data_IF_541769950779
#
_entry.id   IF_541769950779
#
_cell.length_a   1.000
_cell.length_b   1.000
_cell.length_c   1.000
_cell.angle_alpha   90.00
_cell.angle_beta   90.00
_cell.angle_gamma   90.00
#
_symmetry.space_group_name_H-M   'P 1'
#
loop_
_entity.id
_entity.type
_entity.pdbx_description
1 polymer ?
#
# COMPACT_ATOMS: atom_id res chain seq x y z
N UNK A 1 -43.02 -1.16 4.06
CA UNK A 1 -43.17 -1.76 4.37
C UNK A 1 -41.60 -1.97 3.38
N UNK A 2 -41.67 -1.68 1.94
CA UNK A 2 -40.65 -1.94 0.93
C UNK A 2 -39.58 -0.81 0.91
N UNK A 3 -39.73 0.27 1.90
CA UNK A 3 -38.68 1.15 2.03
C UNK A 3 -37.69 0.95 3.01
N UNK A 4 -38.34 -0.08 3.91
CA UNK A 4 -37.50 -0.77 5.36
C UNK A 4 -36.94 -2.44 4.54
N UNK A 5 -37.26 -2.44 3.83
CA UNK A 5 -36.76 -3.91 2.98
C UNK A 5 -35.46 -3.00 2.16
N UNK A 6 -35.56 -2.14 1.81
CA UNK A 6 -34.15 -1.53 0.84
C UNK A 6 -33.12 -1.21 1.53
N UNK A 7 -33.65 -0.17 2.56
CA UNK A 7 -32.85 0.06 3.77
C UNK A 7 -32.13 -0.97 4.33
N UNK A 8 -32.63 -1.92 4.60
CA UNK A 8 -32.39 -3.46 5.02
C UNK A 8 -31.29 -4.42 4.75
N UNK A 9 -31.55 -4.05 3.49
CA UNK A 9 -30.39 -4.67 2.50
C UNK A 9 -29.58 -3.99 2.19
N UNK A 10 -29.47 -2.19 1.88
CA UNK A 10 -28.46 -2.02 1.75
C UNK A 10 -27.24 -1.74 3.39
N UNK A 11 -27.90 -1.81 4.36
CA UNK A 11 -27.11 -2.12 5.68
C UNK A 11 -26.29 -3.49 5.43
N UNK A 12 -27.26 -4.62 5.38
CA UNK A 12 -26.65 -5.57 5.00
C UNK A 12 -25.48 -6.06 4.19
N UNK A 13 -26.05 -5.24 3.01
CA UNK A 13 -25.27 -5.40 1.93
C UNK A 13 -23.64 -4.28 2.07
N UNK A 14 -23.94 -3.43 2.73
CA UNK A 14 -22.37 -2.64 3.26
C UNK A 14 -21.61 -3.53 3.87
N UNK A 15 -22.29 -4.38 5.39
CA UNK A 15 -21.72 -5.12 5.67
C UNK A 15 -21.28 -5.94 5.46
N UNK A 16 -21.60 -7.05 4.39
CA UNK A 16 -21.21 -8.41 4.02
C UNK A 16 -19.77 -7.60 2.83
N UNK A 17 -19.94 -6.12 2.25
CA UNK A 17 -18.79 -5.69 1.81
C UNK A 17 -17.44 -5.31 2.39
N UNK A 18 -18.05 -4.91 3.81
CA UNK A 18 -17.26 -4.63 4.95
C UNK A 18 -16.51 -5.57 6.03
N UNK A 19 -17.19 -7.00 5.60
CA UNK A 19 -16.52 -8.09 6.26
C UNK A 19 -15.03 -7.75 6.01
N UNK A 20 -14.01 -7.97 6.76
CA UNK A 20 -12.69 -8.53 6.24
C UNK A 20 -12.73 -9.84 5.55
N UNK A 21 -12.02 -9.96 4.40
CA UNK A 21 -11.49 -11.31 3.58
C UNK A 21 -10.74 -11.78 4.27
N UNK A 22 -11.13 -13.28 4.79
CA UNK A 22 -10.05 -13.76 5.54
C UNK A 22 -8.71 -12.86 5.78
N UNK A 23 -8.25 -12.23 6.76
CA UNK A 23 -6.77 -11.79 6.61
C UNK A 23 -6.03 -13.33 6.49
N UNK A 24 -5.52 -13.64 5.01
CA UNK A 24 -4.38 -14.59 5.05
C UNK A 24 -3.62 -14.66 6.59
N UNK A 25 -3.55 -15.44 7.27
CA UNK A 25 -3.00 -15.29 8.14
C UNK A 25 -1.39 -15.39 8.07
N UNK A 26 -0.67 -14.59 7.62
CA UNK A 26 0.31 -14.66 7.51
C UNK A 26 1.55 -15.19 8.21
N UNK A 27 0.91 -15.59 9.69
CA UNK A 27 1.53 -15.98 10.64
C UNK A 27 1.62 -17.80 10.52
N UNK A 28 0.24 -18.52 10.16
CA UNK A 28 0.13 -20.11 9.58
C UNK A 28 0.96 -20.12 8.72
N UNK A 29 1.67 -19.93 7.72
CA UNK A 29 2.13 -20.78 6.58
C UNK A 29 3.73 -21.31 7.87
N UNK A 30 4.11 -22.05 6.46
CA UNK A 30 6.15 -22.12 6.94
C UNK A 30 6.39 -21.23 6.18
N UNK A 31 7.67 -20.70 6.65
CA UNK A 31 8.66 -20.30 6.04
C UNK A 31 9.86 -21.23 5.33
N UNK A 32 10.40 -20.85 4.36
CA UNK A 32 11.40 -22.06 3.60
C UNK A 32 12.50 -22.20 4.84
N UNK A 33 12.73 -21.60 5.58
CA UNK A 33 13.93 -22.22 6.81
C UNK A 33 13.04 -23.39 7.69
N UNK A 34 11.79 -23.25 7.86
CA UNK A 34 11.11 -24.49 8.57
C UNK A 34 10.66 -25.36 7.91
N UNK A 35 11.33 -25.71 6.45
CA UNK A 35 10.60 -26.63 5.55
C UNK A 35 11.63 -27.29 5.14
N UNK A 36 11.63 -28.32 4.49
CA UNK A 36 12.89 -29.44 3.90
C UNK A 36 13.15 -29.22 2.52
N UNK A 37 13.55 -28.19 1.98
CA UNK A 37 14.26 -28.47 1.11
C UNK A 37 15.09 -29.28 0.10
N UNK A 38 14.17 -30.04 -0.86
CA UNK A 38 14.58 -30.88 -1.54
C UNK A 38 14.96 -30.59 -3.23
N UNK A 39 16.21 -31.07 -3.71
CA UNK A 39 16.76 -30.75 -4.94
C UNK A 39 16.96 -32.02 -5.69
N UNK A 40 16.43 -31.90 -6.73
CA UNK A 40 16.53 -33.24 -8.23
C UNK A 40 16.59 -32.32 -8.76
N UNK A 41 17.77 -33.06 -9.76
CA UNK A 41 18.20 -32.95 -11.16
C UNK A 41 18.08 -33.95 -12.00
N UNK A 42 17.46 -33.89 -12.72
CA UNK A 42 17.04 -34.90 -13.93
C UNK A 42 17.56 -34.26 -15.17
N UNK A 43 18.68 -34.63 -16.13
CA UNK A 43 18.97 -34.61 -17.51
C UNK A 43 19.52 -32.84 -17.00
N UNK A 44 18.93 -32.15 -17.45
CA UNK A 44 18.54 -30.19 -18.10
C UNK A 44 17.68 -29.50 -16.90
N UNK A 45 17.07 -30.32 -16.14
CA UNK A 45 16.03 -29.69 -15.26
C UNK A 45 16.40 -30.07 -14.08
N UNK A 46 16.32 -28.92 -13.09
CA UNK A 46 16.82 -29.09 -11.70
C UNK A 46 15.36 -28.46 -10.75
N UNK A 47 15.00 -29.45 -10.25
CA UNK A 47 13.53 -29.15 -9.42
C UNK A 47 13.67 -28.58 -7.59
N UNK A 48 13.74 -27.67 -7.37
CA UNK A 48 13.84 -27.58 -5.70
C UNK A 48 12.62 -27.07 -5.31
N UNK A 49 11.89 -28.21 -4.11
CA UNK A 49 10.60 -28.26 -3.75
C UNK A 49 11.21 -28.13 -1.86
N UNK A 50 10.23 -27.39 -1.58
CA UNK A 50 9.54 -27.24 -0.32
C UNK A 50 8.60 -28.35 0.58
N UNK A 51 9.40 -29.28 1.32
CA UNK A 51 8.34 -30.33 1.82
C UNK A 51 8.49 -29.65 3.35
N UNK A 52 7.05 -30.44 4.17
CA UNK A 52 7.07 -30.37 5.62
C UNK A 52 7.42 -31.42 5.98
N UNK A 53 6.80 -31.78 7.33
CA UNK A 53 7.79 -32.76 8.14
C UNK A 53 7.04 -34.11 7.93
N UNK A 54 6.51 -34.10 7.03
CA UNK A 54 4.96 -35.44 6.32
C UNK A 54 5.57 -35.49 5.07
N UNK A 55 6.28 -34.98 4.08
CA UNK A 55 7.68 -34.73 3.28
C UNK A 55 6.11 -34.51 2.26
N UNK A 56 5.27 -34.00 2.16
CA UNK A 56 4.16 -33.33 1.83
C UNK A 56 4.83 -31.59 0.82
N UNK A 57 4.36 -31.43 -0.25
CA UNK A 57 4.94 -30.49 -0.75
C UNK A 57 3.94 -29.10 0.05
N UNK A 58 4.46 -27.97 0.47
CA UNK A 58 4.11 -27.09 1.19
C UNK A 58 4.66 -25.82 0.96
N UNK A 59 3.84 -24.62 0.45
CA UNK A 59 4.07 -23.54 0.07
C UNK A 59 4.93 -22.76 0.78
N UNK A 60 6.29 -22.40 0.68
CA UNK A 60 6.98 -21.15 1.50
C UNK A 60 6.18 -20.15 1.79
N UNK A 61 5.89 -18.97 2.31
CA UNK A 61 5.58 -18.29 2.68
C UNK A 61 6.27 -17.29 2.23
N UNK A 62 7.53 -17.14 2.60
CA UNK A 62 8.57 -16.34 2.35
C UNK A 62 9.26 -16.28 0.71
N UNK A 63 8.83 -17.23 -0.25
CA UNK A 63 9.41 -17.60 -1.13
C UNK A 63 8.18 -17.14 -2.55
N UNK A 64 7.03 -17.31 -1.71
CA UNK A 64 5.97 -17.07 -2.66
C UNK A 64 5.54 -18.35 -4.02
N UNK A 65 6.10 -19.50 -3.61
CA UNK A 65 6.27 -20.59 -4.23
C UNK A 65 6.42 -22.02 -3.37
N UNK A 66 5.86 -23.27 -3.59
CA UNK A 66 6.43 -24.69 -3.02
C UNK A 66 7.30 -25.29 -3.84
N UNK A 67 7.20 -24.95 -5.43
CA UNK A 67 8.26 -25.67 -6.16
C UNK A 67 9.03 -24.42 -7.12
N UNK A 68 10.33 -24.41 -6.82
CA UNK A 68 11.24 -23.74 -8.15
C UNK A 68 11.94 -25.00 -8.88
N UNK A 69 11.20 -24.50 -10.62
CA UNK A 69 11.70 -25.34 -11.76
C UNK A 69 12.73 -24.80 -12.68
N UNK A 70 13.29 -25.19 -13.03
CA UNK A 70 14.69 -24.61 -13.72
C UNK A 70 15.42 -25.43 -14.88
N UNK A 71 15.23 -25.04 -15.91
CA UNK A 71 16.12 -25.82 -16.93
C UNK A 71 17.01 -24.55 -16.90
N UNK A 72 18.30 -25.72 -17.43
CA UNK A 72 19.87 -25.44 -17.83
C UNK A 72 20.27 -25.77 -18.93
N UNK A 73 21.15 -25.39 -19.10
CA UNK A 73 22.16 -25.56 -20.75
C UNK A 73 22.82 -26.53 -19.89
N UNK A 74 23.63 -27.06 -20.97
CA UNK A 74 24.79 -27.68 -20.93
C UNK A 74 26.14 -27.12 -19.80
N UNK A 75 26.04 -26.17 -20.02
CA UNK A 75 27.20 -25.40 -19.11
C UNK A 75 26.50 -25.05 -17.44
N UNK A 76 25.26 -25.99 -17.41
CA UNK A 76 24.61 -25.62 -15.95
C UNK A 76 23.59 -24.43 -15.55
N UNK A 77 24.21 -23.16 -16.63
CA UNK A 77 23.61 -22.04 -16.39
C UNK A 77 21.62 -22.09 -16.68
N UNK A 78 21.09 -21.72 -15.94
CA UNK A 78 19.62 -21.58 -15.90
C UNK A 78 18.91 -20.49 -17.55
N UNK A 79 18.40 -21.43 -18.08
CA UNK A 79 17.44 -20.58 -19.54
C UNK A 79 16.15 -20.45 -19.19
N UNK A 80 15.68 -21.20 -18.13
CA UNK A 80 14.48 -20.52 -17.71
C UNK A 80 14.07 -21.10 -16.61
N UNK A 81 13.37 -20.15 -15.67
CA UNK A 81 12.72 -20.51 -14.34
C UNK A 81 11.33 -20.77 -14.31
N UNK A 82 10.76 -21.13 -13.61
CA UNK A 82 9.07 -20.95 -13.04
C UNK A 82 8.97 -21.54 -11.62
N UNK A 83 7.39 -21.30 -11.22
CA UNK A 83 7.12 -21.28 -9.86
C UNK A 83 6.29 -21.60 -10.03
N UNK A 84 5.45 -22.84 -8.93
CA UNK A 84 4.31 -23.22 -8.86
C UNK A 84 4.20 -23.82 -7.27
N UNK A 85 2.57 -23.88 -6.93
CA UNK A 85 2.48 -23.82 -5.91
C UNK A 85 2.53 -25.69 -5.27
N UNK A 86 1.77 -25.29 -4.05
CA UNK A 86 1.77 -27.18 -3.51
C UNK A 86 0.60 -28.05 -4.42
N UNK A 87 -0.11 -27.31 -5.06
CA UNK A 87 -0.65 -28.53 -6.35
C UNK A 87 -0.15 -28.67 -7.57
N UNK A 88 1.54 -28.06 -7.52
CA UNK A 88 2.00 -27.76 -8.78
C UNK A 88 1.14 -27.12 -9.82
N UNK A 89 0.25 -26.37 -9.65
CA UNK A 89 0.12 -25.42 -10.41
C UNK A 89 0.55 -24.07 -10.64
N UNK A 90 0.87 -23.08 -11.66
CA UNK A 90 1.64 -22.12 -11.72
C UNK A 90 1.36 -20.95 -10.70
N UNK A 91 2.33 -20.44 -9.94
CA UNK A 91 1.88 -19.52 -9.35
C UNK A 91 2.33 -18.27 -9.30
N UNK A 92 1.70 -17.10 -9.18
CA UNK A 92 2.76 -15.77 -9.11
C UNK A 92 3.71 -15.50 -8.11
N UNK A 93 5.13 -14.82 -8.47
CA UNK A 93 6.54 -14.92 -7.45
C UNK A 93 6.85 -13.05 -8.00
N UNK A 94 6.82 -12.65 -7.21
CA UNK A 94 6.90 -10.96 -7.49
C UNK A 94 6.26 -10.05 -8.54
N UNK A 95 4.89 -10.56 -8.95
CA UNK A 95 4.08 -10.05 -10.32
C UNK A 95 4.80 -11.10 -11.68
N UNK A 96 5.11 -11.87 -11.88
CA UNK A 96 5.28 -12.56 -12.42
C UNK A 96 5.52 -14.36 -12.35
N UNK A 97 5.17 -15.01 -13.43
CA UNK A 97 5.06 -16.69 -13.35
C UNK A 97 6.64 -17.45 -13.54
N UNK A 98 7.44 -16.56 -13.86
CA UNK A 98 8.81 -17.27 -14.59
C UNK A 98 9.74 -16.15 -14.69
N UNK A 99 10.70 -16.74 -15.32
CA UNK A 99 11.84 -15.96 -15.83
C UNK A 99 12.59 -17.11 -16.94
N UNK A 100 12.59 -16.29 -18.00
CA UNK A 100 13.56 -16.86 -19.24
C UNK A 100 14.90 -15.81 -19.17
N UNK A 101 16.28 -16.61 -19.90
CA UNK A 101 17.14 -15.83 -19.64
C UNK A 101 17.65 -16.60 -21.26
N UNK A 102 18.41 -15.94 -21.94
CA UNK A 102 19.41 -15.78 -23.19
C UNK A 102 20.85 -15.61 -22.69
N UNK A 103 21.96 -16.36 -22.58
CA UNK A 103 23.24 -15.84 -22.36
C UNK A 103 23.84 -15.68 -23.30
N UNK A 104 24.23 -14.39 -23.37
CA UNK A 104 25.53 -13.75 -24.62
C UNK A 104 27.07 -13.54 -24.06
N UNK A 105 27.70 -13.73 -24.57
CA UNK A 105 29.57 -13.75 -24.28
C UNK A 105 29.57 -12.82 -22.67
N UNK A 106 28.63 -11.78 -22.82
CA UNK A 106 29.08 -10.39 -22.11
C UNK A 106 27.90 -9.78 -21.70
N UNK A 107 26.75 -10.54 -21.98
CA UNK A 107 25.18 -10.16 -21.76
C UNK A 107 24.13 -11.08 -21.50
N UNK A 108 23.30 -10.66 -20.61
CA UNK A 108 22.16 -11.36 -20.55
C UNK A 108 21.13 -10.97 -21.06
N UNK A 109 20.17 -11.58 -21.51
CA UNK A 109 18.46 -10.63 -21.84
C UNK A 109 18.00 -11.48 -20.95
N UNK A 110 17.15 -11.14 -19.76
CA UNK A 110 16.51 -11.66 -18.67
C UNK A 110 14.61 -10.89 -19.07
N UNK A 111 14.29 -12.15 -19.19
CA UNK A 111 12.38 -11.80 -19.73
C UNK A 111 11.63 -12.29 -18.57
N UNK A 112 10.54 -11.69 -17.81
CA UNK A 112 9.96 -11.89 -17.29
C UNK A 112 8.46 -12.18 -17.70
N UNK A 113 8.25 -13.49 -16.94
CA UNK A 113 6.83 -14.46 -17.97
C UNK A 113 5.69 -13.97 -17.45
N UNK A 114 4.59 -14.33 -17.44
CA UNK A 114 3.57 -14.41 -17.19
C UNK A 114 3.36 -16.10 -17.00
N UNK A 115 1.82 -16.70 -16.95
CA UNK A 115 1.15 -17.58 -16.74
C UNK A 115 1.02 -18.94 -17.86
N UNK A 116 1.12 -18.32 -18.89
CA UNK A 116 1.25 -18.75 -20.23
C UNK A 116 2.90 -18.94 -20.78
N UNK A 117 3.85 -18.35 -20.07
CA UNK A 117 5.09 -18.42 -20.29
C UNK A 117 5.23 -17.11 -21.34
N UNK A 118 4.35 -15.98 -21.90
CA UNK A 118 4.58 -14.75 -22.78
C UNK A 118 5.22 -13.94 -21.80
N UNK A 119 5.93 -12.85 -22.28
CA UNK A 119 6.86 -12.06 -22.14
C UNK A 119 5.66 -10.64 -21.25
N UNK A 120 5.66 -10.52 -19.94
CA UNK A 120 4.86 -9.49 -19.00
C UNK A 120 5.20 -8.76 -18.78
N UNK A 121 4.83 -7.33 -18.19
CA UNK A 121 5.68 -6.16 -17.38
C UNK A 121 5.39 -6.30 -16.18
N UNK A 122 6.56 -5.88 -15.29
CA UNK A 122 6.62 -6.09 -14.40
C UNK A 122 6.08 -4.73 -13.34
N UNK A 123 5.67 -5.54 -12.04
CA UNK A 123 5.68 -3.79 -11.48
C UNK A 123 6.77 -2.82 -11.64
N UNK A 124 7.65 -2.78 -11.53
CA UNK A 124 8.55 -1.41 -12.34
C UNK A 124 8.90 -1.28 -12.95
N UNK A 125 7.78 -1.95 -14.26
CA UNK A 125 7.17 -1.12 -15.29
C UNK A 125 8.02 -1.50 -16.63
N UNK A 126 8.58 -2.61 -16.95
CA UNK A 126 9.27 -2.75 -17.90
C UNK A 126 9.38 -4.88 -18.29
N UNK A 127 9.20 -5.35 -18.66
CA UNK A 127 8.97 -6.73 -19.03
C UNK A 127 10.44 -7.79 -19.29
N UNK A 128 11.50 -6.74 -19.77
CA UNK A 128 12.84 -7.16 -20.53
C UNK A 128 13.83 -6.55 -19.84
N UNK A 129 14.97 -7.27 -19.31
CA UNK A 129 16.68 -6.41 -18.58
C UNK A 129 17.47 -7.07 -19.86
N UNK A 130 17.80 -6.91 -20.38
CA UNK A 130 19.46 -6.52 -21.07
C UNK A 130 20.47 -6.15 -19.89
N UNK A 131 21.06 -7.22 -19.40
CA UNK A 131 22.25 -6.85 -18.42
C UNK A 131 23.58 -7.22 -18.62
N UNK A 132 24.72 -6.64 -18.75
CA UNK A 132 25.99 -6.62 -19.11
C UNK A 132 26.96 -6.83 -17.92
N UNK A 133 28.06 -7.59 -17.88
CA UNK A 133 29.24 -7.62 -17.08
C UNK A 133 30.24 -7.25 -17.18
N UNK A 134 31.01 -7.36 -16.34
CA UNK A 134 32.61 -6.70 -16.30
C UNK A 134 32.96 -8.13 -16.02
N UNK A 135 34.52 -7.54 -16.63
CA UNK A 135 35.81 -9.05 -16.49
C UNK A 135 35.42 -9.61 -15.57
N UNK A 136 35.03 -9.07 -14.41
CA UNK A 136 35.20 -9.89 -13.21
C UNK A 136 33.41 -10.69 -13.19
N UNK A 137 32.90 -10.85 -13.98
CA UNK A 137 31.48 -11.19 -13.91
C UNK A 137 30.53 -10.56 -12.66
N UNK A 138 30.57 -9.00 -12.37
CA UNK A 138 29.59 -9.06 -11.91
C UNK A 138 28.79 -7.55 -12.94
N UNK A 139 27.55 -7.71 -12.54
CA UNK A 139 27.25 -6.93 -13.51
C UNK A 139 26.90 -5.35 -13.49
N UNK A 140 26.97 -4.83 -14.80
CA UNK A 140 27.76 -3.32 -14.67
C UNK A 140 26.66 -2.89 -15.33
N UNK A 141 25.53 -2.80 -16.54
CA UNK A 141 24.70 -2.00 -16.70
C UNK A 141 23.03 -2.96 -16.87
N UNK A 142 22.16 -2.78 -16.61
CA UNK A 142 20.59 -2.97 -16.82
C UNK A 142 20.55 -1.61 -18.11
N UNK A 143 19.56 -2.23 -18.86
CA UNK A 143 18.79 -1.47 -19.91
C UNK A 143 17.37 -2.22 -19.74
N UNK A 144 16.20 -1.43 -19.70
CA UNK A 144 14.81 -2.10 -19.42
C UNK A 144 14.61 -1.77 -21.16
N UNK A 145 13.60 -2.66 -21.35
CA UNK A 145 12.70 -2.87 -22.67
C UNK A 145 11.29 -3.71 -22.12
N UNK A 146 10.14 -3.03 -22.82
CA UNK A 146 8.79 -4.07 -23.08
C UNK A 146 9.09 -5.41 -23.38
N UNK A 147 7.66 -6.13 -23.95
CA UNK A 147 7.64 -7.07 -24.55
C UNK A 147 8.28 -7.04 -25.87
N UNK A 148 8.43 -6.30 -26.56
CA UNK A 148 8.54 -6.21 -28.14
C UNK A 148 10.01 -5.70 -28.04
N UNK A 149 10.76 -5.30 -27.15
CA UNK A 149 12.23 -5.29 -26.86
C UNK A 149 12.15 -3.90 -27.61
N UNK A 150 11.47 -2.95 -27.23
CA UNK A 150 11.13 -1.73 -27.53
C UNK A 150 11.83 -0.52 -26.45
N UNK A 151 13.13 0.32 -25.61
CA UNK A 151 13.30 0.84 -24.95
C UNK A 151 12.14 1.55 -23.64
N UNK A 152 11.94 0.92 -22.63
CA UNK A 152 10.93 0.95 -21.77
C UNK A 152 11.45 2.02 -20.43
N UNK A 153 10.86 2.94 -20.26
CA UNK A 153 11.02 3.94 -18.72
C UNK A 153 10.40 2.93 -17.58
N UNK A 154 11.48 2.71 -16.83
CA UNK A 154 10.93 2.15 -15.22
C UNK A 154 10.19 2.77 -14.59
N UNK A 155 9.34 2.90 -14.02
CA UNK A 155 8.44 3.55 -12.73
C UNK A 155 9.46 4.24 -11.78
N UNK A 156 10.51 4.35 -11.46
CA UNK A 156 11.78 5.18 -11.90
C UNK A 156 12.17 6.61 -12.13
N UNK A 157 11.24 6.63 -13.33
CA UNK A 157 12.09 7.46 -14.77
C UNK A 157 12.93 7.38 -15.04
N UNK A 158 13.81 6.30 -15.42
CA UNK A 158 15.03 5.73 -16.43
C UNK A 158 14.88 4.63 -16.93
N UNK A 159 15.74 4.70 -17.36
CA UNK A 159 15.86 3.64 -18.67
C UNK A 159 16.46 2.33 -18.26
N UNK A 160 17.04 2.73 -17.46
CA UNK A 160 18.47 1.39 -17.07
C UNK A 160 19.23 1.90 -16.03
N UNK A 161 20.59 1.31 -15.39
CA UNK A 161 21.27 1.97 -14.42
C UNK A 161 22.60 0.97 -14.68
N UNK A 162 23.58 2.03 -14.35
CA UNK A 162 25.16 1.44 -14.16
C UNK A 162 25.54 1.43 -13.01
N UNK A 163 26.46 0.65 -12.70
CA UNK A 163 27.08 0.03 -11.39
C UNK A 163 28.68 0.09 -11.57
N UNK A 164 29.33 0.57 -10.70
CA UNK A 164 30.63 0.78 -9.96
C UNK A 164 30.81 -0.10 -8.95
N UNK A 165 31.96 -0.57 -9.05
CA UNK A 165 32.36 -1.17 -7.19
C UNK A 165 33.85 -0.78 -6.84
N UNK A 166 33.77 -1.17 -5.73
CA UNK A 166 34.82 -0.39 -5.09
C UNK A 166 35.40 -1.34 -3.86
N UNK A 167 35.92 -2.47 -4.27
CA UNK A 167 35.97 -3.57 -3.09
C UNK A 167 37.32 -2.84 -1.97
N UNK A 168 37.92 -2.72 -2.32
CA UNK A 168 38.58 -1.62 -1.17
C UNK A 168 37.81 -0.97 -0.37
N UNK A 169 37.17 0.22 -1.00
CA UNK A 169 36.33 1.14 -0.25
C UNK A 169 35.26 0.22 0.37
N UNK A 170 34.68 -0.61 0.44
CA UNK A 170 33.51 -1.73 0.75
C UNK A 170 32.21 -0.19 0.06
N UNK A 171 32.22 -0.80 -1.24
CA UNK A 171 31.42 0.39 -1.97
C UNK A 171 31.01 0.42 -3.24
N UNK A 172 29.47 0.37 -3.63
CA UNK A 172 29.08 0.41 -5.04
C UNK A 172 28.53 1.31 -5.14
N UNK A 173 28.34 2.02 -6.26
CA UNK A 173 27.41 3.34 -7.16
C UNK A 173 26.77 2.94 -7.88
N UNK A 174 25.29 3.41 -7.92
CA UNK A 174 24.23 2.71 -8.98
C UNK A 174 24.00 4.67 -9.85
N UNK A 175 24.19 4.86 -10.98
CA UNK A 175 23.94 5.58 -12.04
C UNK A 175 22.40 5.06 -13.06
N UNK A 176 21.63 6.34 -12.65
CA UNK A 176 20.83 6.16 -13.67
C UNK A 176 20.65 6.83 -14.57
N UNK A 177 20.11 5.98 -16.33
CA UNK A 177 20.82 6.30 -17.20
C UNK A 177 19.30 6.86 -17.80
N UNK A 178 18.94 7.48 -19.26
CA UNK A 178 18.04 7.66 -20.10
C UNK A 178 18.05 6.56 -20.86
N UNK A 179 17.45 6.58 -22.34
CA UNK A 179 17.73 6.06 -23.56
C UNK A 179 18.98 5.85 -24.12
N UNK A 180 19.56 6.80 -24.22
CA UNK A 180 21.05 6.73 -24.98
C UNK A 180 22.19 6.33 -24.13
N UNK A 181 21.64 5.90 -22.66
CA UNK A 181 22.73 5.72 -21.71
C UNK A 181 23.67 6.95 -20.94
N UNK A 182 22.83 8.22 -21.34
CA UNK A 182 23.55 8.88 -20.43
C UNK A 182 22.53 9.51 -19.08
N UNK A 183 23.66 9.82 -17.83
CA UNK A 183 23.08 9.87 -16.62
C UNK A 183 21.94 10.79 -16.56
N UNK A 184 20.99 10.82 -16.04
CA UNK A 184 19.30 11.16 -15.66
C UNK A 184 18.99 11.18 -14.63
N UNK A 185 18.12 11.91 -13.93
CA UNK A 185 17.27 11.90 -12.79
C UNK A 185 16.53 11.39 -12.72
N UNK A 186 15.71 10.33 -12.21
CA UNK A 186 15.01 9.50 -11.80
C UNK A 186 14.02 10.55 -11.13
N UNK A 187 12.27 10.16 -11.11
CA UNK A 187 10.98 11.05 -10.24
C UNK A 187 11.41 11.66 -9.29
N UNK A 188 12.48 11.07 -8.33
CA UNK A 188 12.49 11.26 -6.87
C UNK A 188 13.92 12.78 -7.23
N UNK A 189 14.17 13.28 -8.05
CA UNK A 189 15.42 13.97 -8.46
C UNK A 189 16.46 13.47 -8.44
N UNK A 190 17.18 12.13 -7.84
CA UNK A 190 18.78 10.99 -7.95
C UNK A 190 18.98 11.05 -9.25
N UNK A 191 20.36 11.27 -9.67
CA UNK A 191 20.95 10.50 -10.34
C UNK A 191 21.65 9.11 -10.05
N UNK A 192 22.39 9.48 -8.96
CA UNK A 192 22.83 8.62 -8.33
C UNK A 192 23.54 8.42 -6.75
N UNK A 193 23.18 6.79 -6.80
CA UNK A 193 22.97 6.32 -5.19
C UNK A 193 24.82 5.72 -4.89
N UNK A 194 25.14 6.48 -4.20
CA UNK A 194 26.38 5.55 -3.58
C UNK A 194 25.94 4.66 -2.01
N UNK A 195 26.20 3.45 -2.15
CA UNK A 195 26.24 2.46 -0.83
C UNK A 195 27.25 1.76 0.01
N UNK A 196 27.35 1.60 0.97
CA UNK A 196 28.46 1.26 1.61
C UNK A 196 27.76 -0.02 2.32
N UNK A 197 28.57 -1.01 2.28
CA UNK A 197 28.69 -2.49 2.14
C UNK A 197 29.03 -2.99 3.49
N UNK A 198 28.66 -4.03 3.90
CA UNK A 198 28.96 -4.95 5.05
C UNK A 198 29.86 -6.23 4.34
N UNK A 199 30.76 -7.36 5.25
CA UNK A 199 31.48 -8.41 4.67
C UNK A 199 30.34 -9.31 4.10
N UNK A 200 29.13 -9.00 4.24
CA UNK A 200 27.94 -10.03 3.61
C UNK A 200 27.53 -9.40 2.10
N UNK A 201 28.32 -8.43 1.84
CA UNK A 201 27.57 -7.22 0.55
C UNK A 201 26.30 -6.78 0.47
N UNK A 202 25.79 -6.73 1.90
CA UNK A 202 24.56 -6.18 2.43
C UNK A 202 24.71 -4.44 2.31
N UNK A 203 23.63 -3.55 1.79
CA UNK A 203 23.91 -2.40 1.92
C UNK A 203 23.77 -1.70 3.84
N UNK A 204 24.83 -1.31 4.16
CA UNK A 204 24.54 -0.43 5.32
C UNK A 204 24.07 0.52 5.79
N UNK A 205 24.26 1.32 4.61
CA UNK A 205 23.91 2.84 4.45
C UNK A 205 24.14 3.35 2.86
N UNK A 206 23.37 4.22 2.84
CA UNK A 206 23.18 4.87 0.92
C UNK A 206 23.04 6.38 1.68
N UNK A 207 23.77 6.86 0.27
CA UNK A 207 23.41 8.42 -0.02
C UNK A 207 22.92 8.54 -1.50
N UNK A 208 21.95 9.76 -1.59
CA UNK A 208 21.66 10.19 -2.61
C UNK A 208 21.99 11.32 -3.84
N UNK A 209 22.77 11.59 -4.86
CA UNK A 209 23.08 12.42 -5.40
C UNK A 209 22.51 13.05 -6.57
N UNK A 210 22.34 14.24 -7.20
CA UNK A 210 21.75 14.82 -8.43
C UNK A 210 23.06 14.23 -9.66
N UNK A 211 22.87 14.96 -10.82
CA UNK A 211 23.61 14.67 -11.88
C UNK A 211 24.87 15.43 -11.80
N UNK A 212 24.87 16.73 -10.82
CA UNK A 212 25.78 17.22 -10.10
C UNK A 212 26.81 17.12 -8.93
N UNK A 213 26.86 15.88 -8.53
CA UNK A 213 26.85 15.14 -7.39
C UNK A 213 26.83 16.52 -6.16
N UNK A 214 25.34 17.07 -5.56
CA UNK A 214 25.16 17.45 -4.99
C UNK A 214 24.08 16.63 -4.03
N UNK A 215 24.00 16.73 -3.01
CA UNK A 215 23.24 15.42 -2.28
C UNK A 215 21.60 15.93 -2.64
N UNK A 216 20.97 14.92 -2.49
CA UNK A 216 19.62 15.21 -2.52
C UNK A 216 18.61 14.53 -1.52
N UNK A 217 17.84 15.60 -1.07
CA UNK A 217 17.09 15.50 0.10
C UNK A 217 15.58 14.76 -0.48
N UNK A 218 15.07 13.33 -0.17
CA UNK A 218 13.95 12.82 -0.68
C UNK A 218 13.12 13.20 0.28
N UNK A 219 11.74 12.93 -0.69
CA UNK A 219 10.25 13.52 0.17
C UNK A 219 10.38 13.92 2.00
N UNK A 220 10.57 12.30 2.66
CA UNK A 220 11.12 12.55 4.31
C UNK A 220 12.25 13.78 4.41
N UNK A 221 12.85 14.14 3.49
CA UNK A 221 13.91 15.20 3.86
C UNK A 221 15.49 14.78 3.70
N UNK A 222 15.68 13.39 3.99
CA UNK A 222 16.94 12.41 4.22
C UNK A 222 17.51 12.63 3.15
N UNK A 223 19.16 12.70 2.85
CA UNK A 223 20.19 12.99 2.24
C UNK A 223 20.76 11.25 1.88
N UNK A 224 20.50 10.83 2.93
CA UNK A 224 21.03 9.50 3.39
C UNK A 224 19.88 8.19 4.06
N UNK A 225 20.37 6.99 4.09
CA UNK A 225 20.04 6.44 5.39
C UNK A 225 20.92 4.93 5.33
N UNK A 226 20.72 4.20 6.35
CA UNK A 226 21.54 3.63 7.43
C UNK A 226 20.54 2.50 8.23
N UNK A 227 21.19 1.11 7.40
CA UNK A 227 20.19 -0.22 7.42
C UNK A 227 21.21 -1.01 8.44
N UNK A 228 19.61 -1.84 9.11
CA UNK A 228 20.46 -2.86 10.38
C UNK A 228 19.22 -3.88 9.68
N UNK A 229 19.86 -5.68 10.06
CA UNK A 229 19.00 -6.63 9.37
C UNK A 229 18.91 -7.42 10.31
N UNK A 230 17.59 -8.12 10.08
CA UNK A 230 17.64 -9.30 11.66
C UNK A 230 18.18 -10.81 11.06
N UNK A 231 18.17 -11.40 11.44
CA UNK A 231 18.38 -13.13 11.10
C UNK A 231 18.06 -13.54 9.99
N UNK A 232 16.85 -13.26 8.73
CA UNK A 232 16.54 -13.33 7.97
C UNK A 232 17.37 -12.28 6.71
N UNK A 233 18.24 -12.01 7.11
CA UNK A 233 18.30 -10.82 6.05
C UNK A 233 17.30 -9.79 5.86
N UNK A 234 16.42 -9.65 6.61
CA UNK A 234 15.45 -8.03 6.06
C UNK A 234 15.77 -6.85 6.74
N UNK A 235 15.31 -6.17 6.38
CA UNK A 235 15.93 -4.61 6.91
C UNK A 235 14.90 -4.33 7.90
N UNK A 236 15.71 -4.30 9.50
CA UNK A 236 14.71 -4.60 10.80
C UNK A 236 14.62 -3.49 11.19
N UNK A 237 15.76 -2.09 10.81
CA UNK A 237 16.00 -0.78 10.94
C UNK A 237 16.41 0.11 9.98
N UNK A 238 15.98 1.58 9.78
CA UNK A 238 15.90 2.59 9.09
C UNK A 238 16.44 3.29 9.58
N UNK A 239 17.33 4.34 9.85
CA UNK A 239 18.14 5.68 10.23
C UNK A 239 18.21 6.54 9.16
N UNK A 240 17.73 7.43 9.56
CA UNK A 240 17.40 8.70 8.33
C UNK A 240 18.72 9.47 8.97
N UNK A 241 19.63 9.89 7.36
CA UNK A 241 20.46 10.78 7.92
C UNK A 241 20.84 12.07 6.61
N UNK A 242 21.58 12.81 7.14
CA UNK A 242 21.74 14.54 6.79
C UNK A 242 23.15 13.87 5.81
N UNK A 243 23.58 14.72 4.78
CA UNK A 243 24.25 14.45 3.86
C UNK A 243 25.87 14.44 4.64
N UNK A 244 25.80 14.59 6.33
CA UNK A 244 27.56 14.15 6.58
C UNK A 244 27.25 12.85 7.39
N UNK A 245 25.94 12.32 7.36
CA UNK A 245 26.02 10.93 7.71
C UNK A 245 25.42 10.96 9.28
N UNK A 246 25.05 11.93 10.00
CA UNK A 246 24.72 12.16 11.44
C UNK A 246 23.18 11.74 10.95
N UNK A 247 22.58 10.67 12.08
CA UNK A 247 20.88 11.32 12.60
C UNK A 247 20.49 11.95 12.81
N UNK A 248 19.07 12.23 11.44
CA UNK A 248 18.12 13.39 11.65
C UNK A 248 16.88 13.21 11.14
N UNK A 249 16.49 13.77 11.87
CA UNK A 249 14.71 14.12 11.68
C UNK A 249 14.07 13.90 10.88
N UNK A 250 13.06 13.42 10.24
CA UNK A 250 12.47 13.37 8.93
C UNK A 250 11.44 14.60 8.99
N UNK A 251 11.03 14.71 7.88
CA UNK A 251 9.67 15.49 7.60
C UNK A 251 8.48 14.83 8.72
N UNK A 252 8.56 13.41 8.56
CA UNK A 252 7.38 12.74 8.79
C UNK A 252 7.56 12.44 10.99
N UNK A 253 8.70 13.27 11.44
CA UNK A 253 8.74 13.20 12.63
C UNK A 253 9.64 12.23 13.80
N UNK A 254 10.29 11.24 12.79
CA UNK A 254 11.06 10.20 14.11
C UNK A 254 12.73 10.54 12.74
N UNK A 255 13.49 9.78 13.33
CA UNK A 255 14.98 9.80 13.05
C UNK A 255 14.96 8.16 12.26
N UNK A 256 14.44 7.39 13.84
CA UNK A 256 14.37 5.65 13.47
C UNK A 256 13.43 4.97 13.38
N UNK A 257 12.88 4.07 11.79
CA UNK A 257 12.14 3.26 12.00
C UNK A 257 12.65 2.05 12.22
N UNK A 258 11.41 1.41 13.09
CA UNK A 258 12.12 -0.62 13.46
C UNK A 258 11.08 -1.36 13.17
N UNK A 259 11.14 -2.23 12.11
CA UNK A 259 10.57 -3.01 11.41
C UNK A 259 10.52 -4.55 12.35
N UNK A 260 9.22 -5.41 12.19
CA UNK A 260 9.43 -6.38 12.45
C UNK A 260 8.62 -7.16 11.08
N UNK A 261 8.18 -8.27 10.82
CA UNK A 261 7.65 -8.87 9.95
C UNK A 261 7.27 -10.36 10.37
N UNK A 262 6.16 -10.28 9.73
CA UNK A 262 5.70 -12.13 9.16
C UNK A 262 6.60 -12.98 8.63
N UNK A 263 6.18 -13.94 8.68
CA UNK A 263 6.61 -14.89 8.28
C UNK A 263 7.04 -14.93 6.46
N UNK A 264 5.82 -14.70 5.50
CA UNK A 264 6.14 -14.28 4.16
C UNK A 264 6.84 -12.83 3.69
N UNK A 265 7.60 -12.44 4.77
CA UNK A 265 8.35 -11.08 4.51
C UNK A 265 7.34 -10.40 4.35
N UNK A 266 6.15 -9.96 4.68
CA UNK A 266 5.45 -8.73 4.94
C UNK A 266 5.48 -8.15 6.37
N UNK A 267 5.13 -6.71 6.00
CA UNK A 267 5.63 -6.06 7.30
C UNK A 267 4.53 -5.93 8.16
N UNK A 268 5.13 -6.66 9.55
CA UNK A 268 3.95 -6.68 10.87
C UNK A 268 3.77 -5.45 11.04
N UNK A 269 4.65 -4.72 11.62
CA UNK A 269 4.51 -3.79 12.91
C UNK A 269 6.20 -2.40 12.10
N UNK A 270 5.49 -1.57 12.56
CA UNK A 270 6.44 -0.41 11.98
C UNK A 270 7.23 0.59 13.43
N UNK A 271 7.32 1.15 14.28
CA UNK A 271 7.75 2.09 15.23
C UNK A 271 8.38 2.35 14.69
N UNK A 272 8.24 4.16 15.46
CA UNK A 272 9.06 5.05 15.18
C UNK A 272 9.84 5.51 16.57
N UNK A 273 11.16 6.07 16.33
CA UNK A 273 12.18 6.52 17.43
C UNK A 273 12.49 7.58 16.58
N UNK A 274 12.79 8.36 18.11
CA UNK A 274 14.22 9.77 17.90
C UNK A 274 15.67 9.29 17.69
N UNK A 275 16.72 10.45 17.52
CA UNK A 275 17.98 9.77 17.26
C UNK A 275 19.10 8.90 18.28
N UNK A 276 18.07 9.62 19.39
CA UNK A 276 18.41 8.77 20.78
C UNK A 276 17.93 7.41 21.25
N UNK A 277 17.02 7.07 20.53
CA UNK A 277 16.50 5.83 20.19
C UNK A 277 14.88 5.69 21.21
N UNK A 278 14.61 6.85 21.59
CA UNK A 278 12.92 7.04 22.58
C UNK A 278 12.08 6.81 21.86
N UNK A 279 10.97 6.33 21.85
CA UNK A 279 9.74 6.20 21.15
C UNK A 279 9.32 7.62 20.66
N UNK A 280 8.66 7.93 19.72
CA UNK A 280 8.21 9.15 19.42
C UNK A 280 7.02 9.01 18.86
N UNK A 281 6.04 9.74 19.36
CA UNK A 281 4.45 9.84 18.82
C UNK A 281 4.44 10.77 17.84
N UNK A 282 4.02 10.39 16.79
CA UNK A 282 3.45 11.04 15.62
C UNK A 282 1.71 12.03 15.94
N UNK A 283 1.29 12.72 14.69
CA UNK A 283 0.44 13.55 14.36
C UNK A 283 -0.81 13.18 14.79
N UNK A 284 -1.12 12.11 14.75
CA UNK A 284 -2.23 10.76 15.34
C UNK A 284 -2.13 10.74 16.98
N UNK A 285 -0.89 10.98 17.57
CA UNK A 285 -0.43 9.80 18.65
C UNK A 285 0.08 8.67 18.60
N UNK A 286 -0.15 8.14 17.51
CA UNK A 286 0.87 7.15 17.12
C UNK A 286 2.25 6.74 17.34
N UNK A 287 2.78 5.71 18.05
CA UNK A 287 4.33 5.21 18.18
C UNK A 287 4.86 4.06 16.97
N UNK A 288 3.64 3.78 16.40
CA UNK A 288 4.30 2.61 15.46
C UNK A 288 2.56 2.83 14.35
N UNK A 289 2.96 1.52 13.69
CA UNK A 289 1.74 1.26 13.03
C UNK A 289 1.99 -0.39 13.33
N UNK A 290 0.58 -0.97 13.05
CA UNK A 290 0.25 -2.56 12.94
C UNK A 290 0.10 -2.83 12.03
N UNK A 291 0.24 -3.96 11.17
CA UNK A 291 -0.61 -4.54 9.41
C UNK A 291 -1.15 -5.68 10.12
N UNK A 292 -2.08 -5.76 9.49
CA UNK A 292 -3.24 -7.24 9.61
C UNK A 292 -3.91 -7.51 8.46
N UNK A 293 -2.87 -7.95 7.20
CA UNK A 293 -3.44 -8.13 5.88
C UNK A 293 -3.59 -6.93 5.42
N UNK A 294 -4.97 -5.92 4.82
CA UNK A 294 -4.88 -4.79 4.15
C UNK A 294 -4.68 -3.89 5.46
N UNK A 295 -5.56 -4.11 6.36
CA UNK A 295 -5.10 -2.71 7.77
C UNK A 295 -4.26 -3.04 8.35
N UNK A 296 -4.05 -1.40 8.24
CA UNK A 296 -3.15 -1.01 9.22
C UNK A 296 -3.86 -0.19 10.70
N UNK A 297 -3.26 -0.26 11.57
CA UNK A 297 -3.66 0.09 13.16
C UNK A 297 -2.60 0.92 13.44
N UNK A 298 -2.89 2.16 14.10
CA UNK A 298 -2.23 3.36 15.13
C UNK A 298 -2.02 2.19 16.35
N UNK A 299 -0.70 2.29 16.70
CA UNK A 299 -0.46 1.50 17.96
C UNK A 299 0.22 2.60 18.99
N UNK A 300 -0.21 2.38 20.37
CA UNK A 300 0.80 3.52 21.54
C UNK A 300 2.16 2.71 21.58
N UNK A 301 2.69 3.16 22.44
CA UNK A 301 4.55 3.23 22.86
C UNK A 301 4.51 1.83 23.40
N UNK A 302 3.64 0.88 23.77
CA UNK A 302 3.17 -0.55 24.46
C UNK A 302 3.24 -1.42 23.34
N UNK A 303 2.87 -1.27 21.82
CA UNK A 303 2.73 -2.13 21.42
C UNK A 303 0.77 -2.03 21.03
N UNK A 304 -0.29 -1.62 21.62
CA UNK A 304 -1.39 -1.41 22.00
C UNK A 304 -2.22 -0.84 20.67
N UNK A 305 -3.35 -1.09 20.37
CA UNK A 305 -4.18 -0.06 19.53
C UNK A 305 -4.61 1.06 20.24
N UNK A 306 -4.47 2.08 19.16
CA UNK A 306 -4.88 3.34 19.78
C UNK A 306 -6.32 3.31 19.79
N UNK A 307 -6.81 3.56 20.93
CA UNK A 307 -8.35 3.93 21.16
C UNK A 307 -8.85 5.21 20.26
N UNK A 308 -8.77 6.23 18.84
CA UNK A 308 -8.94 6.83 18.07
C UNK A 308 -9.93 6.93 16.91
N UNK A 309 -9.93 7.81 16.37
CA UNK A 309 -11.28 7.63 15.20
C UNK A 309 -10.60 7.24 14.08
N UNK A 310 -9.58 7.65 13.34
CA UNK A 310 -8.58 6.48 12.88
C UNK A 310 -8.74 4.62 12.56
N UNK A 311 -8.75 4.70 13.69
CA UNK A 311 -8.40 3.07 14.04
C UNK A 311 -9.88 2.63 13.94
N UNK A 312 -10.96 3.74 14.50
CA UNK A 312 -11.87 3.30 14.34
C UNK A 312 -12.30 2.74 12.75
N UNK A 313 -11.87 4.41 11.92
CA UNK A 313 -12.59 3.79 10.71
C UNK A 313 -11.95 3.06 9.88
N UNK A 314 -10.85 2.87 9.83
CA UNK A 314 -9.79 1.84 9.33
C UNK A 314 -9.98 0.62 9.57
N UNK A 315 -9.43 0.49 11.18
CA UNK A 315 -9.58 -1.06 11.80
C UNK A 315 -10.51 -1.77 11.63
N UNK A 316 -11.73 -1.08 12.26
CA UNK A 316 -13.26 -1.46 12.55
C UNK A 316 -14.30 -1.24 10.96
N UNK A 317 -14.49 -0.88 10.30
CA UNK A 317 -15.68 -0.14 9.08
C UNK A 317 -16.63 -0.57 9.40
N UNK A 318 -16.93 -1.95 10.07
CA UNK A 318 -18.52 -2.34 10.30
C UNK A 318 -19.12 -1.22 11.71
N UNK A 319 -18.28 -0.94 12.97
CA UNK A 319 -18.67 -0.21 13.74
C UNK A 319 -18.75 1.19 13.13
N UNK A 320 -18.38 1.96 12.49
CA UNK A 320 -18.66 3.08 11.39
C UNK A 320 -20.32 2.91 11.35
N UNK A 321 -20.46 1.70 10.15
CA UNK A 321 -22.01 1.29 9.99
C UNK A 321 -22.83 1.14 11.46
N UNK A 322 -23.06 0.69 12.73
CA UNK A 322 -23.37 0.53 13.36
C UNK A 322 -23.53 1.97 14.66
N UNK A 323 -22.51 3.01 14.27
CA UNK A 323 -22.27 4.12 14.91
C UNK A 323 -23.13 5.27 14.48
N UNK A 324 -23.02 4.62 12.78
CA UNK A 324 -24.19 5.96 11.75
C UNK A 324 -25.51 5.53 12.03
N UNK A 325 -25.70 4.13 12.14
CA UNK A 325 -27.63 3.56 12.48
C UNK A 325 -27.78 4.31 13.59
N UNK A 326 -27.41 4.36 14.67
CA UNK A 326 -27.17 4.66 16.24
C UNK A 326 -27.83 6.56 16.23
N UNK A 327 -27.00 6.97 15.81
CA UNK A 327 -27.19 8.54 15.50
C UNK A 327 -28.15 8.45 14.36
N UNK A 328 -28.53 8.17 13.11
CA UNK A 328 -29.89 8.02 13.09
C UNK A 328 -31.05 8.26 13.73
N UNK A 329 -31.10 7.21 14.36
CA UNK A 329 -32.33 6.72 15.57
C UNK A 329 -32.26 7.96 16.32
N UNK A 330 -30.78 8.43 16.96
CA UNK A 330 -30.90 9.26 17.77
C UNK A 330 -31.63 10.67 17.32
N UNK A 331 -31.17 11.37 16.35
CA UNK A 331 -31.96 12.23 15.74
C UNK A 331 -33.12 12.44 15.49
N UNK A 332 -33.67 11.40 15.16
CA UNK A 332 -35.19 10.98 15.00
C UNK A 332 -35.75 11.15 16.39
N UNK A 333 -35.33 10.67 17.25
CA UNK A 333 -35.68 10.51 19.14
C UNK A 333 -35.88 11.39 19.90
N UNK A 334 -34.75 12.56 19.99
CA UNK A 334 -34.51 13.36 20.54
C UNK A 334 -35.06 14.66 20.35
N UNK A 335 -35.33 15.56 21.33
CA UNK A 335 -35.86 16.76 21.36
C UNK A 335 -35.34 18.29 20.20
N UNK A 336 -36.14 18.84 20.32
CA UNK A 336 -35.75 19.43 18.92
C UNK A 336 -34.48 20.34 18.81
N UNK A 337 -34.38 20.87 19.93
CA UNK A 337 -33.46 21.58 20.50
C UNK A 337 -31.78 21.44 20.43
N UNK A 338 -31.85 19.62 21.17
CA UNK A 338 -31.04 19.11 21.05
C UNK A 338 -30.56 18.48 19.47
N UNK A 339 -31.56 18.13 18.44
CA UNK A 339 -31.03 17.94 17.35
C UNK A 339 -30.50 18.52 16.89
N UNK A 340 -30.31 20.10 16.53
CA UNK A 340 -29.95 21.16 16.48
C UNK A 340 -28.36 21.05 16.80
N UNK A 341 -27.90 21.52 17.93
CA UNK A 341 -27.06 20.93 18.44
C UNK A 341 -26.25 20.29 18.03
N UNK A 342 -26.68 18.34 18.12
CA UNK A 342 -26.17 17.55 17.91
C UNK A 342 -25.84 17.51 15.97
N UNK A 343 -26.87 18.18 15.33
CA UNK A 343 -26.31 18.29 14.09
C UNK A 343 -25.16 18.90 13.52
N UNK A 344 -25.16 20.58 14.42
CA UNK A 344 -24.23 21.22 14.53
C UNK A 344 -22.59 20.33 14.75
N UNK A 345 -22.91 20.13 16.01
CA UNK A 345 -21.41 19.36 16.72
C UNK A 345 -20.81 17.72 15.18
N UNK A 346 -21.71 17.32 14.67
CA UNK A 346 -21.87 16.26 13.71
C UNK A 346 -21.33 17.15 12.41
N UNK A 347 -21.43 18.31 11.92
CA UNK A 347 -21.21 18.71 10.81
C UNK A 347 -19.76 19.30 10.58
N UNK A 348 -19.44 19.85 11.94
CA UNK A 348 -17.65 20.19 12.57
C UNK A 348 -16.92 18.95 12.61
N UNK A 349 -17.91 17.67 12.95
CA UNK A 349 -16.99 16.01 12.90
C UNK A 349 -16.66 15.90 11.60
N UNK A 350 -17.51 16.07 10.58
CA UNK A 350 -17.61 15.60 8.98
C UNK A 350 -16.35 16.88 8.60
N UNK A 351 -16.28 17.96 8.98
CA UNK A 351 -15.18 18.93 8.59
C UNK A 351 -13.67 18.38 9.53
N UNK A 352 -13.99 17.75 10.55
CA UNK A 352 -12.70 17.27 10.82
C UNK A 352 -12.20 16.16 10.32
N UNK A 353 -12.73 15.03 10.20
CA UNK A 353 -12.61 14.01 9.22
C UNK A 353 -12.01 14.01 8.27
N UNK A 354 -12.86 14.75 7.23
CA UNK A 354 -12.38 15.15 5.92
C UNK A 354 -11.31 16.35 5.52
N UNK A 355 -10.65 17.13 6.24
CA UNK A 355 -10.12 18.26 5.83
C UNK A 355 -8.65 18.57 6.93
N UNK A 356 -8.96 17.70 8.44
CA UNK A 356 -7.91 18.01 9.60
C UNK A 356 -7.13 16.36 9.37
N UNK A 357 -5.54 16.58 9.46
CA UNK A 357 -4.97 15.26 9.27
C UNK A 357 -4.60 15.21 7.72
N UNK A 358 -5.14 15.30 6.87
CA UNK A 358 -4.55 15.18 5.09
C UNK A 358 -3.08 15.67 5.41
N UNK A 359 -2.47 15.01 4.81
CA UNK A 359 -0.93 15.51 4.07
C UNK A 359 -1.17 16.78 2.90
N UNK A 360 -0.57 17.87 3.05
CA UNK A 360 -0.70 18.84 1.99
C UNK A 360 0.24 17.84 0.97
N UNK A 361 -0.53 18.22 -0.34
CA UNK A 361 0.39 17.94 -1.59
C UNK A 361 0.08 18.53 -2.81
N UNK A 362 -0.17 18.33 -3.47
CA UNK A 362 -0.37 19.45 -5.59
C UNK A 362 -1.56 19.05 -5.12
N UNK A 363 -2.23 20.28 -6.01
CA UNK A 363 -3.49 20.39 -6.46
C UNK A 363 -4.21 19.33 -7.11
N UNK A 364 -4.82 18.37 -6.94
CA UNK A 364 -4.67 17.06 -7.99
C UNK A 364 -6.60 17.12 -8.11
N UNK A 365 -6.85 16.79 -9.22
CA UNK A 365 -8.26 16.25 -9.50
C UNK A 365 -8.39 14.76 -9.69
N UNK A 366 -9.24 14.23 -9.23
CA UNK A 366 -10.17 13.28 -10.04
C UNK A 366 -11.53 12.99 -9.93
N UNK A 367 -11.95 13.31 -11.83
CA UNK A 367 -13.15 13.56 -12.19
C UNK A 367 -13.66 12.95 -13.08
N UNK A 368 -13.27 11.63 -12.76
CA UNK A 368 -13.71 10.32 -13.38
C UNK A 368 -14.91 9.71 -12.31
N UNK A 369 -16.26 9.45 -12.78
CA UNK A 369 -17.00 8.55 -12.09
C UNK A 369 -17.05 7.08 -11.70
N UNK A 370 -16.78 6.52 -10.75
CA UNK A 370 -16.07 5.03 -10.68
C UNK A 370 -15.03 4.97 -10.67
N UNK A 371 -13.73 5.80 -11.15
CA UNK A 371 -12.45 5.29 -11.02
C UNK A 371 -11.94 4.15 -10.21
N UNK A 372 -12.45 3.92 -9.67
CA UNK A 372 -12.12 2.48 -8.40
C UNK A 372 -13.05 1.22 -8.70
N UNK A 373 -13.96 1.33 -10.05
CA UNK A 373 -15.08 0.36 -9.53
C UNK A 373 -13.50 -1.05 -10.68
N UNK A 374 -12.61 -0.72 -11.22
CA UNK A 374 -11.99 -1.98 -11.71
C UNK A 374 -11.41 -2.47 -10.44
N UNK A 375 -10.94 -1.66 -9.30
CA UNK A 375 -9.97 -2.31 -8.41
C UNK A 375 -11.16 -2.02 -6.75
N UNK A 376 -12.49 -2.27 -6.71
CA UNK A 376 -13.61 -2.37 -5.77
C UNK A 376 -13.12 -3.31 -4.92
N UNK A 377 -13.73 -4.90 -6.30
CA UNK A 377 -13.44 -6.15 -5.31
C UNK A 377 -12.24 -6.76 -5.13
N UNK A 378 -10.92 -6.08 -5.75
CA UNK A 378 -10.12 -6.86 -4.96
C UNK A 378 -9.11 -5.52 -4.31
N UNK A 379 -9.54 -4.76 -3.72
CA UNK A 379 -8.67 -3.33 -2.98
C UNK A 379 -9.78 -3.33 -1.77
N UNK A 380 -9.23 -3.75 -0.49
CA UNK A 380 -10.26 -3.99 0.50
C UNK A 380 -10.04 -2.48 1.09
N UNK A 381 -8.90 -1.65 1.22
CA UNK A 381 -8.73 0.01 1.19
C UNK A 381 -9.82 0.72 0.25
N UNK A 382 -9.71 0.64 -0.78
CA UNK A 382 -10.38 1.10 -1.56
C UNK A 382 -12.00 0.83 -1.42
N UNK A 383 -12.26 -0.07 -1.21
CA UNK A 383 -14.00 -0.89 -1.04
C UNK A 383 -14.47 -0.11 0.86
N UNK A 384 -13.51 0.02 1.69
CA UNK A 384 -13.64 0.70 2.71
C UNK A 384 -13.84 2.09 2.49
N UNK A 385 -12.79 2.69 1.76
CA UNK A 385 -13.08 4.35 1.73
C UNK A 385 -14.54 4.77 1.01
N UNK A 386 -14.60 3.91 -0.29
CA UNK A 386 -15.86 4.43 -0.79
C UNK A 386 -17.37 4.12 0.33
N UNK A 387 -16.99 3.21 0.84
CA UNK A 387 -18.80 3.05 1.65
C UNK A 387 -18.26 3.91 2.59
N UNK A 388 -17.11 4.31 3.53
CA UNK A 388 -17.22 5.12 4.60
C UNK A 388 -17.27 6.77 3.80
N UNK A 389 -17.19 7.00 3.13
CA UNK A 389 -17.85 8.06 2.12
C UNK A 389 -19.47 8.08 2.57
N UNK A 390 -19.85 6.95 2.21
CA UNK A 390 -21.45 7.08 1.80
C UNK A 390 -22.00 6.95 3.39
N UNK A 391 -21.44 6.38 4.28
CA UNK A 391 -22.26 5.74 5.32
C UNK A 391 -21.82 7.43 6.60
N UNK A 392 -20.32 8.02 6.40
CA UNK A 392 -20.67 9.49 6.89
C UNK A 392 -21.90 10.60 6.77
N UNK A 393 -22.52 10.53 5.51
CA UNK A 393 -23.31 11.64 4.91
C UNK A 393 -24.98 11.20 5.40
N UNK A 394 -24.83 9.21 5.88
CA UNK A 394 -26.29 8.90 5.96
C UNK A 394 -26.86 9.33 7.35
N UNK A 395 -26.09 9.97 8.31
CA UNK A 395 -26.68 10.56 9.60
C UNK A 395 -27.19 12.08 9.76
N UNK A 396 -26.18 12.80 8.99
CA UNK A 396 -26.28 14.13 7.98
C UNK A 396 -27.45 14.12 7.22
N UNK A 397 -27.94 13.54 6.39
CA UNK A 397 -28.97 13.58 5.88
C UNK A 397 -30.57 13.10 6.92
N UNK A 398 -30.18 12.11 7.95
CA UNK A 398 -30.86 11.76 8.72
C UNK A 398 -31.30 12.93 9.87
N UNK A 399 -30.37 13.77 9.98
CA UNK A 399 -30.42 14.74 11.00
C UNK A 399 -31.13 16.10 10.52
N UNK A 400 -30.71 16.13 9.01
CA UNK A 400 -31.08 17.72 8.35
C UNK A 400 -32.68 17.71 8.05
N UNK A 401 -32.86 16.04 7.78
CA UNK A 401 -34.46 15.72 7.54
C UNK A 401 -35.20 15.70 8.92
N UNK A 402 -34.63 15.15 10.04
CA UNK A 402 -35.10 15.82 11.16
C UNK A 402 -36.29 16.90 11.39
N UNK A 403 -34.65 17.98 11.46
CA UNK A 403 -34.61 19.39 11.70
C UNK A 403 -36.14 20.06 10.53
N UNK A 404 -35.87 19.99 9.22
CA UNK A 404 -36.53 20.29 8.58
C UNK A 404 -37.83 20.03 8.02
N UNK A 405 -37.58 18.64 7.49
CA UNK A 405 -39.29 18.16 7.66
C UNK A 405 -39.30 18.28 5.81
N UNK A 406 -38.36 18.54 5.19
CA UNK A 406 -38.51 18.42 3.65
C UNK A 406 -37.67 17.86 2.47
N UNK A 407 -37.90 16.52 1.93
CA UNK A 407 -36.68 15.96 1.17
C UNK A 407 -35.87 16.73 0.74
N UNK A 408 -36.79 17.94 0.09
CA UNK A 408 -35.54 18.88 -0.81
C UNK A 408 -33.98 18.91 -0.32
N UNK A 409 -33.93 18.43 0.82
CA UNK A 409 -32.67 18.83 1.63
C UNK A 409 -31.39 18.41 1.18
N UNK A 410 -31.77 17.38 0.47
CA UNK A 410 -30.26 16.31 -0.38
C UNK A 410 -29.61 17.35 -1.13
N UNK A 411 -29.80 18.77 -1.49
CA UNK A 411 -29.18 19.66 -2.13
C UNK A 411 -27.99 20.22 -1.10
N UNK A 412 -28.20 19.96 0.22
CA UNK A 412 -27.35 20.14 1.25
C UNK A 412 -26.30 19.66 1.82
N UNK A 413 -26.75 18.31 1.11
CA UNK A 413 -25.58 17.12 0.93
C UNK A 413 -24.37 17.74 0.07
N UNK A 414 -24.87 17.42 -1.32
CA UNK A 414 -24.28 17.68 -2.57
C UNK A 414 -23.76 19.64 -2.05
N UNK A 415 -24.14 20.12 -1.94
CA UNK A 415 -23.56 21.48 -1.05
C UNK A 415 -21.92 21.30 -0.18
N UNK A 416 -22.96 20.80 0.64
CA UNK A 416 -21.13 20.19 1.80
C UNK A 416 -20.06 19.37 1.03
N UNK A 417 -20.52 18.55 0.65
CA UNK A 417 -19.58 17.44 -0.57
C UNK A 417 -19.23 18.69 -1.42
N UNK A 418 -19.71 19.65 -1.98
CA UNK A 418 -18.83 20.20 -3.13
C UNK A 418 -17.81 21.30 -2.63
N UNK A 419 -18.28 21.47 -1.41
CA UNK A 419 -17.18 22.68 -0.37
C UNK A 419 -16.24 22.08 0.45
N UNK A 420 -16.13 20.50 0.49
CA UNK A 420 -15.13 19.96 1.01
C UNK A 420 -14.33 19.93 0.06
N UNK A 421 -14.63 19.13 -1.35
CA UNK A 421 -13.79 18.97 -2.59
C UNK A 421 -12.97 20.36 -2.81
N UNK A 422 -13.77 21.16 -2.67
CA UNK A 422 -12.84 22.61 -3.14
C UNK A 422 -11.81 22.95 -2.20
N UNK A 423 -12.42 22.80 -0.67
CA UNK A 423 -11.50 23.27 0.22
C UNK A 423 -10.14 22.25 -0.13
N UNK A 424 -10.43 20.56 0.26
CA UNK A 424 -9.19 19.91 -0.88
C UNK A 424 -8.74 20.63 -1.54
N UNK A 425 -9.01 20.55 -2.59
CA UNK A 425 -8.22 20.90 -4.01
C UNK A 425 -7.62 22.09 -3.74
N UNK A 426 -8.16 23.27 -3.20
CA UNK A 426 -7.40 24.93 -2.86
C UNK A 426 -6.42 24.90 -1.91
N UNK A 427 -6.72 23.87 -0.85
CA UNK A 427 -5.66 23.70 0.18
C UNK A 427 -4.23 22.77 0.09
N UNK A 428 -4.81 21.95 -0.56
CA UNK A 428 -3.97 21.07 -1.13
C UNK A 428 -3.96 19.81 -0.24
N UNK A 429 -5.19 19.76 0.73
CA UNK A 429 -5.52 18.73 1.77
C UNK A 429 -6.20 17.50 0.67
N UNK A 430 -5.77 17.08 -0.19
CA UNK A 430 -6.05 15.54 -0.87
C UNK A 430 -6.54 15.71 -2.24
N UNK A 431 -6.97 14.90 -2.83
CA UNK A 431 -7.40 15.04 -4.22
C UNK A 431 -8.82 14.90 -4.11
N UNK A 432 -9.22 16.13 -5.27
CA UNK A 432 -10.91 16.81 -4.95
C UNK A 432 -11.41 15.14 -5.94
N UNK A 433 -12.27 14.28 -5.93
CA UNK A 433 -13.07 13.73 -6.11
C UNK A 433 -14.25 13.79 -6.68
N UNK A 434 -14.65 13.00 -7.82
CA UNK A 434 -15.96 12.75 -8.10
C UNK A 434 -16.68 12.18 -7.71
N UNK A 435 -16.20 10.88 -7.37
CA UNK A 435 -17.01 9.54 -7.01
C UNK A 435 -17.28 9.89 -4.94
N UNK A 436 -15.98 10.35 -4.42
CA UNK A 436 -16.58 11.28 -3.23
C UNK A 436 -17.77 12.43 -2.92
N UNK A 437 -17.71 13.28 -4.19
CA UNK A 437 -19.11 14.01 -4.30
C UNK A 437 -20.31 12.87 -4.26
N UNK A 438 -20.29 12.46 -5.43
CA UNK A 438 -21.29 11.43 -5.54
C UNK A 438 -21.85 10.31 -4.13
N UNK A 439 -20.42 9.69 -3.52
CA UNK A 439 -20.70 8.68 -2.39
C UNK A 439 -22.00 9.48 -0.83
N UNK A 440 -20.96 10.92 -0.97
CA UNK A 440 -21.55 11.35 0.36
C UNK A 440 -23.08 12.08 -0.03
N UNK A 441 -23.13 12.46 -1.18
CA UNK A 441 -24.14 13.01 -1.46
C UNK A 441 -25.38 11.74 -1.26
N UNK A 442 -25.15 10.70 -2.21
CA UNK A 442 -26.02 9.43 -1.92
C UNK A 442 -26.15 9.19 -0.45
N UNK A 443 -25.03 9.15 0.06
CA UNK A 443 -25.23 8.75 1.79
C UNK A 443 -26.09 9.59 2.36
N UNK A 444 -26.41 10.69 2.34
CA UNK A 444 -27.05 12.18 2.65
C UNK A 444 -28.44 12.17 1.85
N UNK A 445 -28.76 11.10 1.13
CA UNK A 445 -30.24 11.00 0.39
C UNK A 445 -31.03 9.61 0.82
N UNK A 446 -29.69 8.51 1.00
CA UNK A 446 -30.33 7.41 1.71
C UNK A 446 -30.43 8.12 3.60
N UNK A 447 -29.80 8.66 4.19
CA UNK A 447 -30.03 9.13 5.40
C UNK A 447 -31.55 10.29 5.44
N UNK A 448 -32.08 10.85 4.45
CA UNK A 448 -33.40 11.49 4.26
C UNK A 448 -34.05 10.48 4.35
N UNK A 449 -34.12 9.67 3.65
CA UNK A 449 -34.93 8.01 4.12
C UNK A 449 -35.17 7.24 5.03
N UNK A 450 -33.87 7.31 5.80
CA UNK A 450 -34.32 6.68 6.94
C UNK A 450 -34.85 7.45 7.99
N UNK A 451 -35.13 8.56 7.72
CA UNK A 451 -35.53 9.95 8.29
C UNK A 451 -37.10 9.69 7.90
N UNK A 452 -37.34 10.06 7.25
CA UNK A 452 -39.09 9.76 6.61
C UNK A 452 -39.51 8.39 7.60
N UNK A 453 -38.80 7.75 7.29
CA UNK A 453 -39.38 5.69 7.27
C UNK A 453 -39.22 5.69 9.22
N UNK A 454 -38.27 6.55 9.94
CA UNK A 454 -38.52 6.46 11.61
C UNK A 454 -39.54 7.43 11.72
N UNK A 455 -39.66 8.67 11.49
CA UNK A 455 -40.32 9.41 11.82
C UNK A 455 -41.86 9.00 11.63
N UNK A 456 -42.19 8.48 10.06
CA UNK A 456 -43.63 8.26 9.59
C UNK A 456 -44.52 7.37 10.80
N UNK A 457 -43.26 6.29 11.28
CA UNK A 457 -43.73 5.23 12.25
C UNK A 457 -44.01 5.75 13.40
N UNK A 458 -43.27 7.12 13.71
CA UNK A 458 -44.22 7.57 15.19
C UNK A 458 -45.23 8.30 14.83
N UNK A 459 -45.72 8.48 14.05
CA UNK A 459 -46.83 9.27 13.28
C UNK A 459 -48.28 8.20 13.64
N UNK A 460 -48.25 7.04 13.45
CA UNK A 460 -49.14 5.81 13.43
C UNK A 460 -49.17 5.38 14.61
N UNK A 461 -48.15 5.50 15.65
CA UNK A 461 -48.51 5.18 17.05
C UNK A 461 -49.11 5.91 18.20
N UNK A 462 -49.65 7.08 17.33
CA UNK A 462 -50.68 7.82 18.35
C UNK A 462 -52.22 8.40 17.74
N UNK A 463 -52.59 7.69 16.62
CA UNK A 463 -53.74 7.51 16.52
C UNK A 463 -54.68 6.42 16.58
#
# INVERSE_FOLDING_TARGET
>A
KILWGILLFFVIFSMCLLFPEKCEDHDQGLASWELTRVEETKENVTRISYVNDDGELTYAVDKFYAVLVQNRDAEGRVLKEYYLDAYEEPTECYGYFGISYEHKEKEDIITYLDENGDPTTTTSGFAVVVRSFNEKGQALDDRYYDAEMRPQMSTGGYYGIHREYNKEAATSEIVYLDVDGLPVCGTNGVARVTRFLDNEDRVIQKFFFDLKNKPVSLQSGQEGEAYSYDENNRISQITFLDRDGNPMKATTGYTILKRTYYRDGTEKISRYFDAAGNPVSLSKGQYGIKRIGDVTIYIDQNGHALLNIDNLLNGYPLMVVVIAILLCVLFCFIPRKMQIFLFLAYVIFIFYETLMFRETGDMRTNLVLFSYAPTFFTNWRIRVDAINNVWLFVPFGTGLYAIIRKKRVWVFALLLSIMIEATQYFTGLGIAELDDLFGNTFGGVIGIYIGIGMLYTKKDKYY
#
